data_IF_449498008984
#
_entry.id   IF_449498008984
#
_cell.length_a   1.000
_cell.length_b   1.000
_cell.length_c   1.000
_cell.angle_alpha   90.00
_cell.angle_beta   90.00
_cell.angle_gamma   90.00
#
_symmetry.space_group_name_H-M   'P 1'
#
loop_
_entity.id
_entity.type
_entity.pdbx_description
1 polymer ?
#
# COMPACT_ATOMS: atom_id res chain seq x y z
N UNK A 1 -17.56 9.09 0.88
CA UNK A 1 -16.46 9.12 0.35
C UNK A 1 -16.01 8.14 -0.79
N UNK A 2 -15.29 8.89 -1.60
CA UNK A 2 -14.53 8.21 -3.00
C UNK A 2 -13.10 8.04 -3.33
N UNK A 3 -12.49 8.15 -2.34
CA UNK A 3 -11.06 8.20 -1.94
C UNK A 3 -10.56 7.19 -1.16
N UNK A 4 -9.45 6.93 -1.62
CA UNK A 4 -8.82 5.49 -0.99
C UNK A 4 -7.09 6.54 -0.74
N UNK A 5 -6.56 5.60 -0.19
CA UNK A 5 -5.15 6.50 -0.19
C UNK A 5 -4.15 5.59 0.09
N UNK A 6 -3.30 5.42 -1.21
CA UNK A 6 -1.81 4.86 -1.64
C UNK A 6 -0.72 5.33 -0.69
N UNK A 7 0.13 4.18 -0.25
CA UNK A 7 1.24 4.81 0.55
C UNK A 7 2.24 3.87 0.38
N UNK A 8 3.19 4.36 0.74
CA UNK A 8 4.76 4.09 0.27
C UNK A 8 5.82 4.37 0.42
N UNK A 9 6.88 3.81 0.77
CA UNK A 9 8.51 4.65 0.50
C UNK A 9 8.70 5.12 -0.20
N UNK A 10 8.22 4.77 -1.33
CA UNK A 10 9.05 5.54 -2.69
C UNK A 10 10.15 3.96 -3.25
N UNK A 11 9.38 4.13 -4.25
CA UNK A 11 10.79 3.46 -5.08
C UNK A 11 10.96 3.50 -6.15
N UNK A 12 11.82 3.46 -7.19
CA UNK A 12 13.53 3.34 -7.12
C UNK A 12 14.23 4.64 -6.61
N UNK A 13 15.52 4.26 -5.89
CA UNK A 13 16.19 5.49 -5.27
C UNK A 13 16.80 6.45 -6.56
N UNK A 14 16.40 5.86 -7.39
CA UNK A 14 16.92 6.83 -8.79
C UNK A 14 16.41 7.85 -9.28
N UNK A 15 15.18 8.28 -8.43
CA UNK A 15 14.01 9.45 -8.43
C UNK A 15 14.76 10.43 -7.61
N UNK A 16 15.17 9.57 -6.40
CA UNK A 16 16.18 10.35 -5.50
C UNK A 16 17.55 10.91 -5.45
N UNK A 17 18.03 10.51 -6.57
CA UNK A 17 19.30 10.99 -6.97
C UNK A 17 19.35 12.40 -7.16
N UNK A 18 18.14 12.51 -8.01
CA UNK A 18 17.99 14.40 -8.48
C UNK A 18 17.37 15.50 -6.96
N UNK A 19 17.50 14.92 -5.79
CA UNK A 19 16.55 15.70 -5.00
C UNK A 19 16.77 15.69 -3.56
N UNK A 20 17.87 15.28 -3.34
CA UNK A 20 18.85 15.13 -2.10
C UNK A 20 18.07 15.02 -0.71
N UNK A 21 16.96 14.46 -0.74
CA UNK A 21 16.02 13.89 0.41
C UNK A 21 16.78 12.71 0.90
N UNK A 22 16.65 12.39 2.54
CA UNK A 22 17.76 11.43 3.22
C UNK A 22 17.57 10.41 2.94
N UNK A 23 18.76 9.40 2.54
CA UNK A 23 18.42 8.30 1.70
C UNK A 23 18.32 6.75 2.35
N UNK A 24 18.36 7.22 3.79
CA UNK A 24 18.05 6.32 4.44
C UNK A 24 16.55 6.32 4.52
N UNK A 25 16.52 4.42 3.93
CA UNK A 25 14.59 3.85 3.73
C UNK A 25 14.49 3.56 5.21
N UNK A 26 15.51 3.46 6.36
CA UNK A 26 14.89 3.20 7.51
C UNK A 26 14.86 4.62 8.22
N UNK A 27 14.88 6.03 8.06
CA UNK A 27 14.78 7.21 8.62
C UNK A 27 13.30 7.09 7.51
N UNK A 28 12.99 7.10 6.15
CA UNK A 28 12.18 6.98 5.56
C UNK A 28 10.69 6.25 5.92
N UNK A 29 10.88 5.30 6.74
CA UNK A 29 10.38 4.11 6.89
C UNK A 29 9.50 4.84 8.53
N UNK A 30 10.29 5.27 9.60
CA UNK A 30 10.05 6.02 10.62
C UNK A 30 9.73 7.18 10.28
N UNK A 31 9.60 8.11 9.20
CA UNK A 31 9.05 9.08 9.06
C UNK A 31 7.67 8.85 8.58
N UNK A 32 7.25 7.88 7.42
CA UNK A 32 6.64 7.23 7.33
C UNK A 32 5.40 6.49 8.26
N UNK A 33 6.07 6.32 9.60
CA UNK A 33 5.00 5.32 10.50
C UNK A 33 4.65 6.83 11.47
N UNK A 34 5.29 7.78 11.45
CA UNK A 34 5.03 9.03 12.44
C UNK A 34 3.88 10.23 11.47
N UNK A 35 3.93 10.03 10.35
CA UNK A 35 3.81 10.99 9.42
C UNK A 35 2.13 10.20 8.87
N UNK A 36 1.82 8.93 8.96
CA UNK A 36 0.40 8.16 9.14
C UNK A 36 -0.37 8.51 10.46
N UNK A 37 0.38 8.54 11.70
CA UNK A 37 -0.22 8.47 12.75
C UNK A 37 -0.58 10.15 12.80
N UNK A 38 0.52 10.88 12.62
CA UNK A 38 -0.23 12.33 12.45
C UNK A 38 -1.19 12.40 11.79
N UNK A 39 -1.15 12.22 9.94
CA UNK A 39 -2.02 12.01 9.45
C UNK A 39 -3.94 11.41 9.62
N UNK A 40 -3.72 10.36 11.21
CA UNK A 40 -4.90 9.85 11.13
C UNK A 40 -5.70 10.88 12.17
N UNK A 41 -4.74 11.89 13.06
CA UNK A 41 -4.97 12.46 13.90
C UNK A 41 -5.71 13.66 13.70
N UNK A 42 -5.05 14.19 12.48
CA UNK A 42 -5.64 15.09 11.56
C UNK A 42 -6.76 14.95 10.74
N UNK A 43 -7.27 13.33 10.22
CA UNK A 43 -8.67 13.11 9.86
C UNK A 43 -9.53 12.73 10.88
N UNK A 44 -9.05 12.92 12.00
CA UNK A 44 -10.22 12.70 13.44
C UNK A 44 -11.05 14.02 13.04
N UNK A 45 -10.63 14.97 12.91
CA UNK A 45 -11.21 16.52 12.88
C UNK A 45 -11.37 16.78 14.06
N UNK A 46 -10.38 16.59 15.62
CA UNK A 46 -10.56 16.93 16.83
C UNK A 46 -9.00 17.40 17.00
N UNK A 47 -9.31 18.66 17.91
CA UNK A 47 -7.80 18.80 18.08
C UNK A 47 -6.97 18.10 18.52
N UNK A 48 -5.79 18.21 18.12
CA UNK A 48 -4.65 17.17 17.73
C UNK A 48 -3.68 17.94 17.97
N UNK A 49 -2.33 16.87 18.72
CA UNK A 49 -1.14 16.77 19.45
C UNK A 49 -0.64 16.05 19.32
N UNK A 50 0.63 16.19 18.56
CA UNK A 50 1.66 14.88 18.47
C UNK A 50 2.98 15.12 18.33
N UNK A 51 3.62 14.36 19.60
CA UNK A 51 5.33 14.63 19.49
C UNK A 51 6.11 13.50 19.38
N UNK A 52 6.39 13.28 17.91
CA UNK A 52 7.43 12.25 17.86
C UNK A 52 8.64 12.74 17.57
N UNK A 53 9.68 11.52 16.69
CA UNK A 53 11.17 12.02 15.98
C UNK A 53 10.93 12.83 15.35
N UNK A 54 10.16 12.68 14.36
CA UNK A 54 10.35 13.48 13.12
C UNK A 54 9.12 14.71 13.01
N UNK A 55 8.39 14.28 13.35
CA UNK A 55 7.27 15.78 13.63
C UNK A 55 6.52 15.93 14.79
N UNK A 56 6.34 17.16 14.97
CA UNK A 56 5.83 17.82 16.01
C UNK A 56 4.80 19.38 15.77
N UNK A 57 3.26 18.41 16.30
CA UNK A 57 2.18 19.49 16.16
C UNK A 57 1.72 19.69 17.82
N UNK A 58 1.35 20.86 17.84
CA UNK A 58 0.86 21.85 18.73
C UNK A 58 -0.54 21.69 18.45
N UNK A 59 -1.60 21.72 19.80
CA UNK A 59 -2.95 22.17 18.99
C UNK A 59 -3.63 22.68 17.57
N UNK A 60 -3.49 21.93 16.73
CA UNK A 60 -3.82 21.47 15.59
C UNK A 60 -5.43 21.46 15.16
N UNK A 61 -6.52 21.91 14.83
CA UNK A 61 -7.67 21.05 14.67
C UNK A 61 -7.58 21.15 12.54
N UNK A 62 -8.05 20.37 12.41
CA UNK A 62 -7.99 19.85 10.73
C UNK A 62 -8.96 19.67 10.04
N UNK A 63 -9.92 20.90 9.25
CA UNK A 63 -10.98 20.74 9.23
C UNK A 63 -10.57 20.82 7.47
N UNK A 64 -11.72 20.02 6.45
CA UNK A 64 -12.75 19.24 6.54
C UNK A 64 -12.66 18.31 6.88
N UNK A 65 -13.57 17.54 8.79
CA UNK A 65 -13.04 15.97 8.66
C UNK A 65 -13.65 15.74 7.52
N UNK A 66 -13.31 13.55 6.99
CA UNK A 66 -13.64 12.96 6.36
C UNK A 66 -15.11 13.01 6.12
N UNK A 67 -16.14 13.04 5.22
CA UNK A 67 -17.73 12.93 5.26
C UNK A 67 -18.18 11.53 5.85
N UNK A 68 -17.22 10.08 5.47
CA UNK A 68 -17.33 9.39 6.14
C UNK A 68 -16.26 8.73 7.42
N UNK A 69 -15.64 9.53 8.00
CA UNK A 69 -15.33 9.68 9.36
C UNK A 69 -13.54 8.81 9.35
N UNK A 70 -13.63 8.36 7.95
CA UNK A 70 -12.41 7.50 7.59
C UNK A 70 -11.77 7.52 6.15
N UNK A 71 -10.50 7.77 5.63
CA UNK A 71 -10.32 7.98 4.45
C UNK A 71 -9.34 6.33 4.39
N UNK A 72 -9.94 4.88 4.04
CA UNK A 72 -8.97 3.90 3.55
C UNK A 72 -7.92 3.88 3.18
N UNK A 73 -6.60 3.44 4.33
CA UNK A 73 -5.30 3.46 3.85
C UNK A 73 -4.75 1.89 3.08
N UNK A 74 -4.43 2.12 1.73
CA UNK A 74 -3.53 1.15 1.42
C UNK A 74 -1.99 0.85 1.45
N UNK A 75 -1.34 0.48 1.94
CA UNK A 75 0.14 0.06 2.35
C UNK A 75 0.90 -0.61 1.25
N UNK A 76 1.42 -0.70 0.36
CA UNK A 76 2.63 -0.77 -1.02
C UNK A 76 3.89 -1.28 -0.14
N UNK A 77 3.97 -2.56 -1.05
CA UNK A 77 5.22 -3.01 0.72
C UNK A 77 6.16 -3.97 -1.28
N UNK A 78 7.38 -3.96 -1.51
CA UNK A 78 7.81 -4.82 -1.88
C UNK A 78 8.19 -6.13 -0.99
N UNK A 79 7.54 -6.98 -2.07
CA UNK A 79 7.76 -8.94 -1.39
C UNK A 79 9.05 -9.14 -1.79
N UNK A 80 9.77 -10.01 -0.69
CA UNK A 80 9.96 -10.59 0.60
C UNK A 80 9.89 -9.47 1.91
N UNK A 81 10.19 -8.25 1.58
CA UNK A 81 10.68 -7.11 2.64
C UNK A 81 9.69 -7.21 3.60
N UNK A 82 9.83 -7.28 4.81
CA UNK A 82 8.85 -8.32 5.91
C UNK A 82 8.32 -6.73 6.56
N UNK A 83 8.97 -5.77 6.67
CA UNK A 83 8.84 -4.67 7.41
C UNK A 83 7.38 -3.77 6.74
N UNK A 84 7.27 -3.19 5.72
CA UNK A 84 6.33 -2.87 4.96
C UNK A 84 5.06 -3.32 4.97
N UNK A 85 5.04 -4.96 5.47
CA UNK A 85 3.84 -5.63 5.57
C UNK A 85 3.35 -5.45 7.16
N UNK A 86 4.41 -5.46 7.54
CA UNK A 86 4.00 -5.58 9.18
C UNK A 86 3.16 -4.36 9.77
N UNK A 87 3.71 -3.34 8.83
CA UNK A 87 2.92 -1.80 8.56
C UNK A 87 1.47 -2.27 7.81
N UNK A 88 1.51 -2.74 7.07
CA UNK A 88 -0.04 -2.58 6.69
C UNK A 88 -0.96 -3.35 7.39
N UNK A 89 -0.58 -4.11 8.11
CA UNK A 89 -1.36 -5.22 9.28
C UNK A 89 -2.25 -3.86 10.40
N UNK A 90 -1.73 -2.84 10.09
CA UNK A 90 -2.67 -2.14 11.36
C UNK A 90 -3.06 -0.98 10.09
N UNK A 91 -3.13 -1.42 8.82
CA UNK A 91 -4.26 -0.28 8.07
C UNK A 91 -5.23 -0.85 7.09
N UNK A 92 -5.81 -0.72 6.80
CA UNK A 92 -7.25 -1.09 5.60
C UNK A 92 -6.66 -1.91 4.30
N UNK A 93 -5.59 -1.67 4.25
CA UNK A 93 -5.40 -2.91 2.58
C UNK A 93 -3.91 -2.74 2.45
N UNK A 94 -3.42 -3.37 1.34
CA UNK A 94 -2.22 -4.15 1.45
C UNK A 94 -2.26 -4.35 -0.01
N UNK A 95 -0.94 -3.72 -0.84
CA UNK A 95 -0.63 -3.79 -2.40
C UNK A 95 0.83 -4.50 -2.19
N UNK A 96 1.07 -5.66 -2.20
CA UNK A 96 2.07 -5.92 -2.46
C UNK A 96 2.93 -5.97 -3.70
N UNK A 97 4.08 -5.53 -4.11
CA UNK A 97 4.74 -5.30 -5.25
C UNK A 97 5.99 -6.44 -5.17
N UNK A 98 6.18 -7.03 -6.86
CA UNK A 98 7.76 -7.89 -6.45
C UNK A 98 9.17 -6.78 -6.04
N UNK A 99 9.75 -7.34 -5.68
CA UNK A 99 11.24 -6.57 -5.18
C UNK A 99 11.26 -6.69 -6.95
N UNK A 100 11.70 -7.75 -7.93
CA UNK A 100 11.57 -7.83 -9.47
C UNK A 100 10.63 -7.19 -10.71
N UNK A 101 10.68 -5.94 -10.09
CA UNK A 101 8.92 -4.92 -11.01
C UNK A 101 8.86 -5.51 -12.33
N UNK A 102 9.90 -6.68 -12.96
CA UNK A 102 9.43 -7.15 -14.13
C UNK A 102 8.28 -8.76 -14.43
N UNK A 103 8.10 -8.47 -12.60
CA UNK A 103 7.63 -9.82 -11.84
C UNK A 103 6.12 -9.68 -11.39
N UNK A 104 5.13 -9.95 -11.80
CA UNK A 104 3.80 -10.09 -10.67
C UNK A 104 4.01 -11.04 -9.87
N UNK A 105 3.87 -10.84 -8.65
CA UNK A 105 3.39 -11.73 -7.79
C UNK A 105 2.51 -12.52 -7.76
N UNK A 106 3.15 -14.31 -7.72
CA UNK A 106 2.12 -15.17 -7.57
C UNK A 106 0.69 -15.44 -6.69
N UNK A 107 0.06 -16.15 -6.92
CA UNK A 107 -0.97 -16.26 -5.53
C UNK A 107 -0.42 -16.88 -4.72
N UNK A 108 0.63 -17.49 -4.99
CA UNK A 108 1.14 -18.32 -3.64
C UNK A 108 2.19 -17.28 -2.83
N UNK A 109 2.77 -16.61 -3.46
CA UNK A 109 3.29 -15.14 -2.90
C UNK A 109 2.47 -14.57 -2.07
N UNK A 110 1.01 -14.18 -2.81
CA UNK A 110 0.06 -13.67 -1.83
C UNK A 110 -0.70 -14.33 -0.76
N UNK A 111 -0.34 -15.25 -0.86
CA UNK A 111 -0.92 -16.58 0.44
C UNK A 111 0.13 -16.08 1.62
N UNK A 112 1.20 -16.46 1.14
CA UNK A 112 2.91 -15.76 1.85
C UNK A 112 2.69 -14.57 2.88
N UNK A 113 2.66 -14.16 1.77
CA UNK A 113 2.62 -12.10 2.32
C UNK A 113 0.78 -12.33 3.40
N UNK A 114 -0.27 -12.82 2.97
CA UNK A 114 -1.28 -12.74 3.98
C UNK A 114 -0.96 -13.71 5.27
N UNK A 115 -0.37 -15.01 5.49
CA UNK A 115 0.09 -15.67 6.41
C UNK A 115 0.92 -14.84 7.20
N UNK A 116 1.90 -14.21 6.52
CA UNK A 116 2.87 -13.16 7.51
C UNK A 116 1.87 -12.20 8.08
N UNK A 117 1.58 -11.27 7.62
CA UNK A 117 0.87 -9.83 8.15
C UNK A 117 -0.35 -11.05 9.21
N UNK A 118 -0.91 -12.00 9.01
CA UNK A 118 -1.76 -12.77 10.18
C UNK A 118 -0.99 -13.01 11.37
N UNK A 119 -0.03 -13.14 11.41
CA UNK A 119 1.25 -13.68 12.18
C UNK A 119 0.78 -12.53 13.22
N UNK A 120 0.99 -11.56 12.58
CA UNK A 120 1.35 -10.34 13.39
C UNK A 120 0.73 -9.07 13.79
N UNK A 121 -0.99 -9.46 13.53
CA UNK A 121 -2.34 -8.68 13.36
C UNK A 121 -3.22 -9.48 13.09
N UNK A 122 -4.34 -9.13 13.61
CA UNK A 122 -5.88 -9.01 13.50
C UNK A 122 -5.94 -8.71 11.89
N UNK A 123 -6.41 -9.34 10.85
CA UNK A 123 -6.19 -8.58 9.29
C UNK A 123 -7.93 -8.62 9.91
N UNK A 124 -9.15 -7.68 9.13
CA UNK A 124 -10.38 -7.39 9.66
C UNK A 124 -10.86 -8.00 8.24
N UNK A 125 -11.79 -8.96 8.45
CA UNK A 125 -13.09 -9.09 7.47
C UNK A 125 -13.26 -8.07 6.22
N UNK A 126 -12.81 -6.92 6.05
CA UNK A 126 -12.53 -5.97 5.23
C UNK A 126 -11.67 -5.56 4.54
N UNK A 127 -10.70 -6.50 4.94
CA UNK A 127 -9.07 -5.78 4.44
C UNK A 127 -9.13 -5.97 3.16
N UNK A 128 -8.91 -4.86 2.63
CA UNK A 128 -8.53 -5.16 0.93
C UNK A 128 -7.35 -5.43 0.72
N UNK A 129 -6.78 -6.94 -0.28
CA UNK A 129 -5.85 -6.85 -0.30
C UNK A 129 -5.98 -6.75 -2.34
N UNK A 130 -4.69 -6.19 -2.95
CA UNK A 130 -5.04 -5.53 -4.14
C UNK A 130 -3.77 -5.78 -4.89
N UNK A 131 -3.85 -6.55 -6.29
CA UNK A 131 -2.45 -7.28 -6.86
C UNK A 131 -2.79 -6.34 -8.74
N UNK A 132 -1.92 -6.00 -8.77
CA UNK A 132 -1.79 -5.03 -10.30
C UNK A 132 -1.33 -6.94 -11.08
N UNK A 133 -2.21 -6.39 -12.07
CA UNK A 133 -1.49 -7.77 -13.38
C UNK A 133 -2.05 -7.27 -14.92
N UNK A 134 -1.62 -7.92 -15.77
CA UNK A 134 -1.96 -7.63 -17.09
C UNK A 134 -3.20 -8.84 -17.29
N UNK A 135 -4.45 -8.41 -17.62
CA UNK A 135 -5.12 -9.49 -17.95
C UNK A 135 -5.64 -9.68 -19.73
N UNK A 136 -5.14 -10.95 -19.60
CA UNK A 136 -5.32 -12.15 -20.75
C UNK A 136 -6.47 -11.35 -21.67
N UNK A 137 -6.34 -11.58 -23.46
CA UNK A 137 -7.14 -10.95 -24.12
C UNK A 137 -8.33 -11.75 -24.53
N UNK A 138 -8.17 -13.58 -23.88
CA UNK A 138 -8.97 -14.03 -23.94
C UNK A 138 -9.79 -13.90 -22.77
N UNK A 139 -11.11 -14.14 -22.54
CA UNK A 139 -11.93 -13.77 -21.63
C UNK A 139 -11.87 -15.15 -20.72
N UNK A 140 -11.88 -16.40 -21.03
CA UNK A 140 -12.00 -17.44 -19.92
C UNK A 140 -10.55 -17.41 -19.18
N UNK A 141 -9.30 -17.27 -20.04
CA UNK A 141 -8.36 -17.04 -19.24
C UNK A 141 -7.92 -16.34 -18.42
N UNK A 142 -8.64 -14.87 -18.77
CA UNK A 142 -9.29 -13.58 -18.31
C UNK A 142 -9.38 -14.22 -16.46
N UNK A 143 -10.92 -14.71 -16.77
CA UNK A 143 -11.64 -15.41 -15.57
C UNK A 143 -10.65 -16.18 -14.90
N UNK A 144 -9.41 -16.98 -15.73
CA UNK A 144 -9.21 -18.64 -14.41
C UNK A 144 -8.15 -17.44 -14.06
N UNK A 145 -7.25 -16.97 -14.39
CA UNK A 145 -6.45 -15.94 -13.71
C UNK A 145 -6.68 -15.18 -12.72
N UNK A 146 -8.02 -14.41 -12.62
CA UNK A 146 -8.82 -13.37 -11.29
C UNK A 146 -8.95 -14.25 -10.64
N UNK A 147 -9.84 -15.36 -11.14
CA UNK A 147 -10.12 -16.46 -9.85
C UNK A 147 -9.29 -17.39 -9.39
N UNK A 148 -7.96 -17.37 -9.51
CA UNK A 148 -6.80 -17.81 -8.83
C UNK A 148 -6.25 -17.07 -7.95
N UNK A 149 -6.59 -15.83 -7.93
CA UNK A 149 -6.31 -14.45 -7.16
C UNK A 149 -7.28 -14.78 -6.20
N UNK A 150 -8.23 -14.42 -6.39
CA UNK A 150 -9.79 -14.18 -5.90
C UNK A 150 -9.63 -15.46 -4.71
N UNK A 151 -9.09 -16.76 -4.36
CA UNK A 151 -9.23 -17.97 -3.85
C UNK A 151 -8.03 -17.93 -2.82
N UNK A 152 -7.09 -16.91 -3.25
CA UNK A 152 -6.27 -16.58 -1.96
C UNK A 152 -6.75 -15.30 -1.35
N UNK A 153 -7.71 -14.50 -1.71
CA UNK A 153 -8.10 -13.58 -0.85
C UNK A 153 -7.72 -12.40 -1.32
N UNK A 154 -7.42 -12.01 -2.83
CA UNK A 154 -7.43 -10.69 -3.16
C UNK A 154 -8.62 -10.23 -3.36
N UNK A 155 -8.73 -9.02 -3.18
CA UNK A 155 -10.37 -7.99 -3.42
C UNK A 155 -10.28 -6.94 -4.11
N UNK A 156 -9.30 -6.71 -5.06
CA UNK A 156 -8.77 -5.80 -6.44
C UNK A 156 -8.10 -5.84 -7.31
N UNK A 157 -8.20 -6.18 -8.47
CA UNK A 157 -7.42 -6.65 -9.44
C UNK A 157 -6.79 -5.47 -9.92
N UNK A 158 -6.08 -4.54 -10.05
CA UNK A 158 -5.49 -3.00 -10.44
C UNK A 158 -5.02 -3.76 -11.97
N UNK A 159 -5.17 -3.46 -13.08
CA UNK A 159 -5.09 -3.97 -14.51
C UNK A 159 -3.62 -3.10 -14.70
N UNK A 160 -2.42 -3.45 -15.37
CA UNK A 160 -1.57 -2.68 -15.60
C UNK A 160 -1.59 -1.95 -17.16
N UNK A 161 -1.63 -0.29 -16.57
CA UNK A 161 -1.94 0.57 -18.14
C UNK A 161 -0.70 0.58 -18.75
N UNK A 162 -0.29 -0.28 -19.34
CA UNK A 162 1.39 -0.48 -20.23
C UNK A 162 0.41 1.30 -21.41
N UNK A 163 1.71 2.15 -20.82
CA UNK A 163 1.51 3.38 -21.87
C UNK A 163 2.80 3.27 -22.57
N UNK A 164 3.89 2.47 -22.27
CA UNK A 164 4.98 2.06 -23.27
C UNK A 164 4.69 0.86 -24.47
N UNK A 165 4.77 1.40 -25.87
CA UNK A 165 3.66 0.63 -26.52
C UNK A 165 4.62 -1.05 -26.54
N UNK A 166 3.54 -1.41 -27.32
CA UNK A 166 4.39 -2.80 -27.74
C UNK A 166 5.49 -2.23 -28.92
N UNK A 167 6.49 -3.17 -28.32
CA UNK A 167 7.65 -3.11 -29.62
C UNK A 167 6.93 -3.98 -30.73
N UNK A 168 6.10 -3.78 -31.22
CA UNK A 168 5.59 -4.50 -32.78
C UNK A 168 7.05 -5.74 -32.78
N UNK A 169 7.55 -7.16 -32.61
CA UNK A 169 8.09 -7.74 -33.18
C UNK A 169 7.71 -7.46 -35.46
#
# INVERSE_FOLDING_TARGET
>A
GRLILGVGLGAPDYDFVTFAEDFDSSIRAKKLDEGLDVLLGFLSGKDFSYEGDYYQIKNVKFIPAPVNKKIPIWVAGMWPNKKPFHRAARYDGVFPISINYTQQLTPDDVRDVLDFMSMHHKITPNYDVVISGNTPKNRSDAIDIIKSYEKVGVTWWCENINLLGSKKS
#
